data_IF_959201300981
#
_entry.id   IF_959201300981
#
_cell.length_a   1.000
_cell.length_b   1.000
_cell.length_c   1.000
_cell.angle_alpha   90.00
_cell.angle_beta   90.00
_cell.angle_gamma   90.00
#
_symmetry.space_group_name_H-M   'P 1'
#
loop_
_entity.id
_entity.type
_entity.pdbx_description
1 polymer ?
#
# COMPACT_ATOMS: atom_id res chain seq x y z
N UNK A 1 23.09 0.85 20.32
CA UNK A 1 22.58 0.28 19.30
C UNK A 1 21.25 1.04 19.77
N UNK A 2 20.31 1.70 18.19
CA UNK A 2 19.32 2.26 18.95
C UNK A 2 17.94 1.19 18.79
N UNK A 3 16.52 1.35 18.99
CA UNK A 3 15.81 0.47 19.49
C UNK A 3 15.58 0.04 17.97
N UNK A 4 15.46 0.83 16.78
CA UNK A 4 15.35 0.27 15.71
C UNK A 4 15.82 -0.86 15.00
N UNK A 5 17.37 -0.69 15.48
CA UNK A 5 18.75 -1.61 14.64
C UNK A 5 18.42 -2.79 15.78
N UNK A 6 17.92 -2.74 16.96
CA UNK A 6 17.94 -4.22 17.59
C UNK A 6 16.64 -4.83 16.97
N UNK A 7 15.33 -4.09 16.84
CA UNK A 7 14.48 -5.16 16.37
C UNK A 7 14.81 -5.64 15.34
N UNK A 8 16.01 -4.53 13.95
CA UNK A 8 15.91 -5.33 12.94
C UNK A 8 16.50 -6.39 12.78
N UNK A 9 17.60 -6.69 13.96
CA UNK A 9 18.27 -7.50 14.37
C UNK A 9 17.51 -8.94 14.67
N UNK A 10 16.79 -8.73 15.46
CA UNK A 10 15.74 -9.88 15.98
C UNK A 10 15.02 -10.03 14.86
N UNK A 11 14.18 -9.43 14.05
CA UNK A 11 13.55 -9.58 12.52
C UNK A 11 14.69 -10.58 11.58
N UNK A 12 16.11 -10.42 11.94
CA UNK A 12 16.71 -11.21 10.86
C UNK A 12 17.56 -11.98 11.66
N UNK A 13 17.51 -12.55 12.72
CA UNK A 13 18.19 -13.30 13.24
C UNK A 13 16.54 -14.34 13.33
N UNK A 14 15.42 -13.87 13.00
CA UNK A 14 14.02 -15.07 12.38
C UNK A 14 14.16 -15.08 11.08
N UNK A 15 14.43 -14.66 10.17
CA UNK A 15 15.10 -14.86 9.08
C UNK A 15 15.78 -15.82 8.81
N UNK A 16 16.81 -16.36 9.46
CA UNK A 16 18.35 -17.17 9.88
C UNK A 16 17.70 -18.35 9.98
N UNK A 17 16.75 -18.42 11.32
CA UNK A 17 16.00 -19.32 12.06
C UNK A 17 14.82 -20.10 11.21
N UNK A 18 14.20 -19.30 10.25
CA UNK A 18 13.44 -19.68 9.05
C UNK A 18 13.58 -19.63 7.76
N UNK A 19 14.44 -20.54 7.07
CA UNK A 19 14.89 -20.61 5.64
C UNK A 19 13.76 -21.07 4.42
N UNK A 20 13.21 -21.74 5.19
CA UNK A 20 11.84 -21.98 4.75
C UNK A 20 10.25 -21.37 4.01
N UNK A 21 10.48 -19.78 4.98
CA UNK A 21 10.32 -18.41 4.14
C UNK A 21 10.70 -17.65 3.61
N UNK A 22 12.15 -17.70 3.16
CA UNK A 22 12.48 -17.02 2.16
C UNK A 22 12.07 -16.75 1.03
N UNK A 23 11.45 -17.67 0.34
CA UNK A 23 10.93 -17.99 -0.98
C UNK A 23 9.78 -17.12 -0.95
N UNK A 24 8.85 -17.62 0.11
CA UNK A 24 7.86 -16.69 0.28
C UNK A 24 7.51 -15.76 0.59
N UNK A 25 8.53 -15.24 1.66
CA UNK A 25 8.71 -13.45 1.62
C UNK A 25 9.00 -12.38 1.23
N UNK A 26 10.07 -13.50 0.29
CA UNK A 26 10.89 -12.52 -0.57
C UNK A 26 10.15 -12.82 -1.70
N UNK A 27 9.21 -12.86 -2.51
CA UNK A 27 8.62 -12.69 -3.51
C UNK A 27 7.14 -11.67 -2.87
N UNK A 28 6.67 -11.79 -1.91
CA UNK A 28 5.74 -10.87 -1.41
C UNK A 28 6.67 -9.69 -1.31
N UNK A 29 7.37 -9.95 -0.60
CA UNK A 29 8.19 -8.23 -0.77
C UNK A 29 8.75 -7.59 -2.14
N UNK A 30 8.64 -8.22 -3.38
CA UNK A 30 9.41 -8.29 -4.14
C UNK A 30 7.72 -7.99 -5.16
N UNK A 31 7.21 -8.98 -5.06
CA UNK A 31 5.72 -8.95 -6.32
C UNK A 31 4.68 -8.50 -5.45
N UNK A 32 4.29 -8.22 -4.40
CA UNK A 32 3.19 -8.08 -3.25
C UNK A 32 2.51 -6.78 -3.54
N UNK A 33 2.84 -5.91 -4.30
CA UNK A 33 2.09 -4.83 -4.48
C UNK A 33 0.96 -5.21 -5.91
N UNK A 34 1.34 -6.75 -6.68
CA UNK A 34 0.28 -7.30 -7.55
C UNK A 34 -0.81 -7.67 -6.03
N UNK A 35 -1.22 -7.97 -5.33
CA UNK A 35 -1.94 -8.22 -3.85
C UNK A 35 -3.01 -6.91 -4.69
N UNK A 36 -2.16 -6.13 -4.17
CA UNK A 36 -3.06 -4.30 -3.72
C UNK A 36 -3.27 -3.88 -5.06
N UNK A 37 -3.04 -3.91 -6.13
CA UNK A 37 -3.73 -3.96 -7.14
C UNK A 37 -4.99 -4.60 -7.39
N UNK A 38 -4.72 -6.11 -7.20
CA UNK A 38 -5.37 -6.90 -6.93
C UNK A 38 -6.79 -6.34 -6.09
N UNK A 39 -6.53 -5.95 -4.76
CA UNK A 39 -7.51 -5.73 -3.84
C UNK A 39 -8.06 -3.65 -4.90
N UNK A 40 -7.65 -3.61 -5.22
CA UNK A 40 -8.19 -2.45 -5.99
C UNK A 40 -9.20 -2.39 -7.18
N UNK A 41 -8.83 -3.60 -7.75
CA UNK A 41 -9.69 -3.78 -8.70
C UNK A 41 -11.01 -4.61 -7.94
N UNK A 42 -10.81 -5.28 -7.31
CA UNK A 42 -11.74 -6.12 -6.50
C UNK A 42 -12.70 -4.75 -5.76
N UNK A 43 -12.51 -3.62 -4.65
CA UNK A 43 -12.66 -2.37 -4.10
C UNK A 43 -13.51 -1.43 -5.62
N UNK A 44 -13.15 -1.87 -7.06
CA UNK A 44 -13.79 -1.07 -7.68
C UNK A 44 -15.10 -1.41 -8.49
N UNK A 45 -14.48 -3.38 -8.04
CA UNK A 45 -16.04 -4.19 -8.40
C UNK A 45 -16.84 -3.97 -7.56
N UNK A 46 -16.61 -4.27 -6.32
CA UNK A 46 -17.90 -3.99 -5.16
C UNK A 46 -18.50 -2.98 -5.59
N UNK A 47 -17.52 -1.72 -5.51
CA UNK A 47 -18.42 -0.17 -5.75
C UNK A 47 -19.34 -0.51 -6.65
N UNK A 48 -18.68 -0.70 -8.20
CA UNK A 48 -19.44 -0.70 -9.16
C UNK A 48 -20.79 -1.44 -9.35
N UNK A 49 -20.80 -2.67 -8.50
CA UNK A 49 -22.48 -3.75 -8.21
C UNK A 49 -22.87 -2.57 -7.06
N UNK A 50 -22.64 -2.22 -6.26
CA UNK A 50 -23.21 -1.06 -4.70
C UNK A 50 -23.98 -0.25 -5.93
N UNK A 51 -23.91 0.00 -6.72
CA UNK A 51 -24.45 1.50 -7.40
C UNK A 51 -24.98 2.83 -6.18
N UNK A 52 -23.95 2.67 -5.44
CA UNK A 52 -23.62 4.23 -4.81
C UNK A 52 -22.53 4.96 -5.61
N UNK A 53 -22.83 5.97 -5.72
CA UNK A 53 -22.07 7.29 -6.96
C UNK A 53 -20.43 7.64 -5.63
N UNK A 54 -21.16 7.44 -4.27
CA UNK A 54 -19.81 8.18 -3.29
C UNK A 54 -18.47 7.23 -3.37
N UNK A 55 -19.38 5.85 -2.99
CA UNK A 55 -18.55 4.11 -2.78
C UNK A 55 -17.93 4.44 -4.47
N UNK A 56 -18.02 4.74 -5.20
CA UNK A 56 -17.56 4.27 -6.20
C UNK A 56 -16.78 5.28 -7.20
N UNK A 57 -16.86 6.55 -6.73
CA UNK A 57 -15.70 8.07 -6.16
C UNK A 57 -14.58 7.35 -5.20
N UNK A 58 -14.98 6.81 -4.27
CA UNK A 58 -13.72 6.30 -3.14
C UNK A 58 -13.16 5.50 -3.84
N UNK A 59 -13.66 4.30 -4.69
CA UNK A 59 -12.89 3.33 -5.18
C UNK A 59 -12.07 3.79 -6.33
N UNK A 60 -12.68 4.74 -7.12
CA UNK A 60 -12.21 5.54 -7.92
C UNK A 60 -10.43 6.21 -7.35
N UNK A 61 -10.51 6.96 -6.50
CA UNK A 61 -9.86 7.89 -5.41
C UNK A 61 -8.79 7.23 -4.92
N UNK A 62 -9.37 5.66 -4.73
CA UNK A 62 -7.83 4.69 -3.96
C UNK A 62 -6.88 4.98 -4.71
N UNK A 63 -6.53 4.69 -6.27
CA UNK A 63 -5.60 4.16 -7.10
C UNK A 63 -4.50 5.66 -6.51
N UNK A 64 -5.58 6.77 -7.19
CA UNK A 64 -4.79 8.32 -7.45
C UNK A 64 -4.67 8.53 -5.97
N UNK A 65 -4.99 8.59 -4.77
CA UNK A 65 -4.84 8.60 -3.42
C UNK A 65 -3.32 7.91 -3.52
N UNK A 66 -2.99 6.65 -3.82
CA UNK A 66 -2.44 6.10 -3.84
C UNK A 66 -0.83 7.07 -4.37
N UNK A 67 -1.04 7.18 -5.76
CA UNK A 67 0.19 7.96 -6.36
C UNK A 67 0.05 9.11 -6.32
N UNK A 68 -1.02 9.62 -5.11
CA UNK A 68 -0.31 11.18 -4.56
C UNK A 68 0.24 10.59 -3.66
N UNK A 69 0.14 9.81 -2.52
CA UNK A 69 1.03 9.25 -1.40
C UNK A 69 2.54 9.23 -1.51
N UNK A 70 2.67 8.04 -3.06
CA UNK A 70 3.76 8.34 -3.68
C UNK A 70 4.83 8.93 -4.06
N UNK A 71 3.88 9.87 -4.51
CA UNK A 71 4.61 11.21 -4.69
C UNK A 71 4.85 12.06 -3.76
N UNK A 72 4.48 12.32 -3.07
CA UNK A 72 4.08 13.23 -1.64
C UNK A 72 5.63 12.28 -1.09
N UNK A 73 6.17 10.86 -0.94
CA UNK A 73 7.16 10.39 -0.18
C UNK A 73 8.44 11.02 -0.97
N UNK A 74 8.26 11.00 -2.30
CA UNK A 74 9.84 11.12 -3.33
C UNK A 74 10.78 12.52 -2.33
N UNK A 75 10.15 13.32 -2.14
CA UNK A 75 10.70 14.47 -1.43
C UNK A 75 11.37 13.98 0.32
N UNK A 76 10.46 13.56 0.73
CA UNK A 76 11.30 12.59 1.76
C UNK A 76 12.22 11.87 2.01
N UNK A 77 11.80 11.46 1.02
CA UNK A 77 13.36 10.07 1.00
C UNK A 77 14.26 11.25 0.30
N UNK A 78 14.11 11.45 -0.25
CA UNK A 78 15.89 12.82 -1.08
C UNK A 78 16.10 13.43 0.20
N UNK A 79 15.57 14.08 1.37
CA UNK A 79 15.82 14.75 2.04
C UNK A 79 16.71 14.09 3.42
N UNK A 80 15.63 13.07 3.51
CA UNK A 80 16.42 12.13 4.36
C UNK A 80 17.41 11.52 4.49
N UNK A 81 17.13 10.61 3.20
CA UNK A 81 18.63 10.34 2.80
C UNK A 81 18.84 8.66 3.56
N UNK A 82 18.54 8.00 4.45
CA UNK A 82 18.53 7.22 5.58
C UNK A 82 19.38 5.55 4.44
N UNK A 83 20.38 5.49 4.62
CA UNK A 83 20.96 4.28 4.02
C UNK A 83 20.35 3.56 4.78
N UNK A 84 20.55 2.11 3.68
CA UNK A 84 19.52 1.29 4.23
C UNK A 84 20.65 -0.09 4.82
N UNK A 85 19.72 -1.04 5.50
CA UNK A 85 20.44 -2.24 6.59
C UNK A 85 21.70 -2.80 6.27
N UNK A 86 21.78 -3.08 4.89
CA UNK A 86 22.87 -3.57 3.82
C UNK A 86 24.07 -3.16 3.94
N UNK A 87 23.61 -2.03 3.83
CA UNK A 87 24.78 -0.52 3.21
C UNK A 87 25.44 -0.46 4.73
N UNK A 88 24.77 -0.71 6.18
CA UNK A 88 25.24 -0.03 7.22
C UNK A 88 25.60 -1.44 8.41
N UNK A 89 25.21 -2.11 8.09
CA UNK A 89 25.54 -3.59 9.08
C UNK A 89 25.76 -4.53 8.57
N UNK A 90 27.19 -4.99 9.03
CA UNK A 90 28.17 -6.26 8.47
C UNK A 90 27.59 -7.28 9.30
N UNK A 91 27.68 -8.60 8.39
CA UNK A 91 27.41 -10.03 9.60
C UNK A 91 26.05 -10.26 9.13
N UNK A 92 25.48 -9.41 8.69
CA UNK A 92 23.54 -9.55 8.61
C UNK A 92 23.30 -10.72 7.66
N UNK A 93 21.75 -11.22 7.80
CA UNK A 93 21.61 -12.00 6.36
C UNK A 93 20.99 -10.82 5.43
N UNK A 94 20.93 -10.96 4.09
CA UNK A 94 20.51 -9.80 3.05
C UNK A 94 19.79 -11.30 1.63
N UNK A 95 18.33 -10.78 1.64
CA UNK A 95 17.75 -11.52 0.79
C UNK A 95 17.31 -10.24 0.03
N UNK A 96 17.70 -9.30 0.05
CA UNK A 96 17.12 -8.19 -0.92
C UNK A 96 18.01 -8.02 -2.53
N UNK A 97 17.88 -7.53 -3.18
CA UNK A 97 18.55 -7.42 -3.64
C UNK A 97 18.82 -5.74 -3.70
N UNK A 98 20.23 -5.31 -3.14
CA UNK A 98 20.67 -3.80 -3.14
C UNK A 98 20.43 -3.24 -4.16
N UNK A 99 19.74 -2.09 -3.55
CA UNK A 99 19.49 -1.02 -4.61
C UNK A 99 20.47 0.47 -3.88
N UNK A 100 20.48 1.53 -4.59
CA UNK A 100 21.51 2.76 -4.50
C UNK A 100 19.90 3.44 -4.12
N UNK A 101 19.06 3.39 -3.81
CA UNK A 101 18.03 4.57 -3.18
C UNK A 101 18.00 4.10 -1.88
N UNK A 102 17.83 5.50 -1.25
CA UNK A 102 17.66 5.72 0.33
C UNK A 102 16.65 4.79 0.54
N UNK A 103 16.35 4.55 1.88
CA UNK A 103 16.36 3.41 2.90
C UNK A 103 14.49 3.79 3.52
N UNK A 104 14.29 5.70 4.11
CA UNK A 104 13.41 6.08 4.70
C UNK A 104 12.64 6.94 3.74
N UNK A 105 11.37 6.89 3.82
CA UNK A 105 10.50 6.15 4.26
C UNK A 105 9.74 5.08 3.02
N UNK A 106 10.11 3.95 3.57
CA UNK A 106 9.97 2.69 2.55
C UNK A 106 8.17 3.15 1.23
N UNK A 107 8.92 3.29 0.48
CA UNK A 107 7.89 3.28 -0.98
C UNK A 107 6.50 2.64 -0.48
N UNK A 108 7.21 0.77 -0.25
CA UNK A 108 6.22 -0.02 -0.64
C UNK A 108 5.02 -0.02 0.62
N UNK A 109 6.05 0.17 1.91
CA UNK A 109 4.66 0.68 2.64
C UNK A 109 3.98 2.20 2.88
N UNK A 110 3.94 3.25 1.61
CA UNK A 110 3.43 4.34 1.54
C UNK A 110 2.46 3.58 1.07
N UNK A 111 2.68 3.35 0.09
CA UNK A 111 1.82 2.81 -1.26
C UNK A 111 1.01 1.28 -0.48
N UNK A 112 1.29 0.72 0.15
CA UNK A 112 -0.12 -0.33 1.14
C UNK A 112 -0.79 0.40 2.09
N UNK A 113 -0.48 1.58 2.93
CA UNK A 113 -0.65 2.33 3.39
C UNK A 113 -2.04 3.32 3.22
N UNK A 114 -1.50 3.91 1.91
CA UNK A 114 -2.47 4.24 0.94
C UNK A 114 -3.70 3.27 0.54
N UNK A 115 -3.08 2.26 -0.24
CA UNK A 115 -4.10 1.08 -0.54
C UNK A 115 -5.48 1.12 0.13
N UNK A 116 -4.61 0.64 1.80
CA UNK A 116 -5.64 0.50 2.89
C UNK A 116 -6.69 1.43 3.56
N UNK A 117 -5.78 2.54 3.24
CA UNK A 117 -6.96 3.72 3.44
C UNK A 117 -7.65 3.92 2.61
N UNK A 118 -7.34 3.84 1.09
CA UNK A 118 -8.55 3.91 0.01
C UNK A 118 -9.44 3.24 0.07
N UNK A 119 -9.38 1.84 0.64
CA UNK A 119 -10.07 0.63 0.46
C UNK A 119 -11.21 0.46 1.59
N UNK A 120 -10.97 1.07 2.89
CA UNK A 120 -11.62 1.25 4.13
C UNK A 120 -12.46 2.63 3.52
N UNK A 121 -12.74 3.57 2.86
CA UNK A 121 -13.41 4.18 2.27
C UNK A 121 -14.38 3.50 1.03
N UNK A 122 -14.16 2.63 0.83
CA UNK A 122 -15.16 1.55 -0.13
C UNK A 122 -15.82 0.83 0.71
N UNK A 123 -14.72 -0.32 1.17
CA UNK A 123 -15.86 -1.37 1.86
C UNK A 123 -14.66 -1.85 2.90
N UNK A 124 -15.45 -1.83 3.96
CA UNK A 124 -14.63 -1.87 5.53
C UNK A 124 -13.97 -3.76 5.48
N UNK A 125 -14.69 -4.75 4.69
CA UNK A 125 -13.92 -5.65 4.82
C UNK A 125 -12.99 -6.26 4.00
N UNK A 126 -12.53 -5.30 2.59
CA UNK A 126 -11.77 -5.20 2.23
C UNK A 126 -10.60 -4.12 2.56
N UNK A 127 -10.86 -3.12 3.68
CA UNK A 127 -9.55 -2.40 3.63
C UNK A 127 -9.22 -3.36 4.80
N UNK A 128 -9.85 -4.07 6.20
CA UNK A 128 -9.45 -4.95 7.23
C UNK A 128 -8.35 -5.77 6.01
N UNK A 129 -8.58 -6.37 4.82
CA UNK A 129 -7.77 -7.73 4.38
C UNK A 129 -6.43 -6.77 3.73
N UNK A 130 -6.92 -5.60 3.43
CA UNK A 130 -5.78 -4.68 2.75
C UNK A 130 -4.73 -4.34 4.05
N UNK A 131 -5.13 -4.27 5.27
CA UNK A 131 -4.33 -3.54 6.57
C UNK A 131 -3.19 -4.70 6.92
N UNK A 132 -3.85 -6.27 6.71
CA UNK A 132 -3.04 -7.25 6.99
C UNK A 132 -1.86 -7.69 6.08
N UNK A 133 -2.31 -7.17 4.26
CA UNK A 133 -1.39 -7.15 3.88
C UNK A 133 -0.59 -6.26 3.90
N UNK A 134 -0.78 -4.89 4.30
CA UNK A 134 -0.13 -3.84 4.38
C UNK A 134 1.33 -3.64 5.90
N UNK A 135 0.69 -4.41 6.62
CA UNK A 135 1.40 -4.52 7.94
C UNK A 135 2.38 -6.20 7.62
N UNK A 136 1.88 -7.05 6.53
CA UNK A 136 3.13 -7.92 5.96
C UNK A 136 3.80 -7.47 4.94
N UNK A 137 3.69 -6.68 4.31
CA UNK A 137 4.36 -5.73 3.56
C UNK A 137 5.20 -5.16 4.04
N UNK A 138 4.78 -4.47 5.11
CA UNK A 138 6.11 -4.09 5.93
C UNK A 138 7.21 -4.79 6.79
N UNK A 139 6.49 -6.15 7.14
CA UNK A 139 7.59 -6.78 7.88
C UNK A 139 8.04 -7.70 7.18
N UNK A 140 7.55 -8.01 5.62
CA UNK A 140 8.82 -8.57 4.47
C UNK A 140 9.41 -7.90 4.20
N UNK A 141 9.45 -6.61 4.29
CA UNK A 141 10.44 -5.74 3.78
C UNK A 141 11.95 -5.79 5.08
N UNK A 142 11.38 -5.65 6.22
CA UNK A 142 12.67 -6.06 6.95
C UNK A 142 12.83 -7.33 7.29
N UNK A 143 12.14 -8.10 7.21
CA UNK A 143 12.58 -9.41 6.83
C UNK A 143 13.83 -10.14 5.67
N UNK A 144 13.87 -9.36 4.48
CA UNK A 144 14.59 -9.35 3.21
C UNK A 144 15.94 -8.48 3.60
N UNK A 145 15.78 -7.88 5.03
CA UNK A 145 16.61 -6.81 5.35
C UNK A 145 16.92 -5.24 4.35
N UNK A 146 15.63 -5.21 3.52
CA UNK A 146 15.71 -4.50 2.58
C UNK A 146 15.38 -2.63 3.51
N UNK A 147 14.75 -2.46 4.61
CA UNK A 147 14.59 -1.82 5.56
C UNK A 147 14.40 -1.79 6.69
N UNK A 148 15.10 -0.28 7.27
CA UNK A 148 14.35 -0.78 9.16
C UNK A 148 13.45 -0.96 9.31
N UNK A 149 12.28 -1.31 10.78
CA UNK A 149 11.42 -1.29 11.18
C UNK A 149 10.55 -0.05 10.92
N UNK A 150 11.30 0.97 11.37
CA UNK A 150 10.50 2.24 11.02
C UNK A 150 10.57 2.56 9.94
N UNK A 151 10.84 2.76 8.80
CA UNK A 151 10.79 2.75 7.31
C UNK A 151 9.64 2.65 6.95
N UNK A 152 8.83 1.07 7.22
CA UNK A 152 7.59 0.69 7.42
C UNK A 152 6.61 1.33 8.10
N UNK A 153 7.14 1.40 9.37
CA UNK A 153 6.12 1.90 10.34
C UNK A 153 5.43 3.88 9.61
N UNK A 154 6.92 4.20 9.43
CA UNK A 154 6.57 5.65 8.44
C UNK A 154 6.27 6.03 7.17
N UNK A 155 6.68 4.54 6.41
CA UNK A 155 5.33 4.81 4.93
C UNK A 155 4.33 4.77 5.23
N UNK A 156 3.56 3.24 6.47
CA UNK A 156 2.13 3.38 6.31
C UNK A 156 1.46 4.48 7.00
N UNK A 157 2.17 5.29 7.93
CA UNK A 157 2.05 6.61 9.07
C UNK A 157 1.76 7.68 8.28
N UNK A 158 2.80 7.61 6.82
CA UNK A 158 2.46 8.80 5.83
C UNK A 158 1.45 8.15 4.45
N UNK A 159 1.21 7.10 4.03
CA UNK A 159 -0.16 6.66 3.08
C UNK A 159 -0.86 6.60 3.38
N UNK A 160 -1.16 6.41 4.66
CA UNK A 160 -2.90 6.64 5.05
C UNK A 160 -3.53 8.02 5.42
N UNK A 161 -3.21 9.08 6.19
CA UNK A 161 -3.48 10.31 6.14
C UNK A 161 -3.54 10.99 4.99
N UNK A 162 -2.24 10.49 3.53
CA UNK A 162 -2.31 11.36 2.67
C UNK A 162 -3.73 11.26 1.60
N UNK A 163 -3.86 9.93 1.50
CA UNK A 163 -4.92 9.61 1.43
C UNK A 163 -6.33 9.70 1.60
N UNK A 164 -6.31 9.97 3.26
CA UNK A 164 -7.59 10.43 3.84
C UNK A 164 -7.97 11.68 3.58
N UNK A 165 -6.75 12.57 3.72
CA UNK A 165 -6.98 13.89 3.59
C UNK A 165 -7.30 14.42 2.28
N UNK A 166 -6.38 13.85 1.13
CA UNK A 166 -6.85 13.69 -0.24
C UNK A 166 -8.28 13.43 -0.73
N UNK A 167 -8.75 12.44 -0.12
CA UNK A 167 -10.10 12.54 -0.10
C UNK A 167 -10.97 13.34 0.25
N UNK A 168 -10.68 13.76 1.59
CA UNK A 168 -11.44 14.90 2.01
C UNK A 168 -11.17 16.44 1.01
N UNK A 169 -10.54 16.54 0.41
CA UNK A 169 -10.52 17.52 -0.49
C UNK A 169 -11.10 17.23 -1.11
N UNK A 170 -10.93 16.52 -2.06
CA UNK A 170 -11.18 15.72 -3.58
C UNK A 170 -12.67 15.30 -3.82
N UNK A 171 -13.39 14.40 -2.42
CA UNK A 171 -14.53 13.49 -2.95
C UNK A 171 -15.50 14.73 -3.45
N UNK A 172 -15.87 15.84 -3.37
CA UNK A 172 -16.97 16.56 -4.43
C UNK A 172 -16.69 16.33 -5.46
N UNK A 173 -15.28 16.75 -6.05
CA UNK A 173 -15.06 16.75 -7.58
C UNK A 173 -15.06 15.45 -7.93
N UNK A 174 -14.61 14.09 -7.21
CA UNK A 174 -14.81 12.68 -7.78
C UNK A 174 -15.80 12.22 -7.78
N UNK A 175 -16.69 12.48 -6.71
CA UNK A 175 -18.48 12.66 -7.06
C UNK A 175 -19.43 12.85 -8.14
N UNK A 176 -18.52 14.49 -8.87
CA UNK A 176 -19.13 14.76 -9.97
C UNK A 176 -18.69 14.19 -11.19
N UNK A 177 -17.36 13.77 -11.09
CA UNK A 177 -16.82 12.75 -12.45
C UNK A 177 -17.68 11.71 -12.48
N UNK A 178 -17.89 11.22 -11.70
CA UNK A 178 -18.82 9.66 -11.47
C UNK A 178 -20.03 10.13 -11.82
N UNK A 179 -20.78 10.97 -11.45
CA UNK A 179 -21.53 11.69 -12.26
C UNK A 179 -21.93 11.61 -13.69
N UNK A 180 -20.54 12.26 -13.91
CA UNK A 180 -20.86 12.93 -15.35
C UNK A 180 -20.74 11.59 -16.27
N UNK A 181 -19.66 10.57 -15.49
CA UNK A 181 -19.27 9.24 -16.55
C UNK A 181 -20.40 8.72 -16.54
N UNK A 182 -21.49 8.35 -15.27
CA UNK A 182 -22.61 7.38 -15.68
C UNK A 182 -23.83 8.44 -16.65
N UNK A 183 -23.57 9.46 -16.74
CA UNK A 183 -24.61 9.75 -18.01
C UNK A 183 -23.91 9.59 -19.29
N UNK A 184 -22.47 8.96 -19.36
CA UNK A 184 -21.73 8.85 -21.03
C UNK A 184 -21.44 7.26 -21.14
N UNK A 185 -21.43 7.24 -22.25
CA UNK A 185 -20.43 5.73 -22.12
C UNK A 185 -20.10 5.44 -21.99
N UNK A 186 -19.16 5.62 -20.62
CA UNK A 186 -18.49 4.83 -19.29
C UNK A 186 -19.68 3.98 -18.05
N UNK A 187 -20.48 4.46 -18.75
CA UNK A 187 -21.47 4.09 -17.95
C UNK A 187 -21.43 2.85 -17.15
N UNK A 188 -20.71 2.00 -17.97
CA UNK A 188 -20.75 0.22 -17.79
C UNK A 188 -19.84 -0.06 -16.94
N UNK A 189 -18.66 1.11 -17.21
CA UNK A 189 -17.51 1.28 -16.05
C UNK A 189 -17.54 1.39 -14.62
N UNK A 190 -18.84 2.39 -14.82
CA UNK A 190 -19.08 2.41 -13.69
C UNK A 190 -20.11 2.46 -12.57
N UNK A 191 -20.96 1.56 -13.53
CA UNK A 191 -22.51 0.88 -12.63
C UNK A 191 -22.67 -0.42 -13.48
N UNK A 192 -23.37 -1.48 -12.44
CA UNK A 192 -23.71 -2.64 -12.94
C UNK A 192 -24.95 -2.41 -13.62
N UNK A 193 -25.05 -3.80 -15.00
CA UNK A 193 -26.58 -3.44 -15.66
C UNK A 193 -27.91 -4.13 -14.44
N UNK A 194 -28.46 -3.38 -14.34
CA UNK A 194 -29.72 -3.77 -13.12
C UNK A 194 -30.01 -5.51 -14.10
N UNK A 195 -30.26 -6.08 -12.18
CA UNK A 195 -30.43 -7.86 -13.07
C UNK A 195 -28.64 -8.35 -12.78
N UNK A 196 -27.72 -7.42 -12.57
CA UNK A 196 -26.39 -8.75 -12.46
C UNK A 196 -26.52 -9.38 -10.53
N UNK A 197 -27.31 -9.01 -9.91
CA UNK A 197 -27.12 -9.10 -9.14
C UNK A 197 -27.76 -10.30 -8.05
N UNK A 198 -27.82 -11.11 -9.26
CA UNK A 198 -28.87 -12.43 -8.31
C UNK A 198 -29.00 -13.38 -9.68
N UNK A 199 -27.47 -14.29 -9.53
CA UNK A 199 -27.63 -15.66 -10.00
C UNK A 199 -26.58 -15.86 -9.20
#
# INVERSE_FOLDING_TARGET
MTPNTSLFLSVNDFARATPWLHGALGLYAGYGTVVFVGLLVAGWWIARRGADTTTMAAALWAPLGTLVAVAVNQPIVALVHEARPYDTLNGILVLATPTTDPGFPSDHATMAGAVMAGLFLVNRRLGFIAALAAVLMGFSRVYIAAHYPLDGVAGLRLGAPVTLAGWALMRRVMIRVVRWGQATRLRPLLLAAPGAAGS
#
